data_IF_033678182225
#
_entry.id   IF_033678182225
#
_cell.length_a   1.000
_cell.length_b   1.000
_cell.length_c   1.000
_cell.angle_alpha   90.00
_cell.angle_beta   90.00
_cell.angle_gamma   90.00
#
_symmetry.space_group_name_H-M   'P 1'
#
loop_
_entity.id
_entity.type
_entity.pdbx_description
1 polymer ?
#
# COMPACT_ATOMS: atom_id res chain seq x y z
N UNK A 1 1.21 5.77 -2.38
CA UNK A 1 0.61 4.52 -2.31
C UNK A 1 -0.96 5.15 -3.39
N UNK A 2 -1.05 4.24 -4.23
CA UNK A 2 -2.57 4.27 -4.87
C UNK A 2 -3.72 3.03 -4.17
N UNK A 3 -5.03 3.64 -4.69
CA UNK A 3 -6.35 3.02 -4.69
C UNK A 3 -6.32 1.66 -5.89
N UNK A 4 -6.51 0.68 -5.56
CA UNK A 4 -7.08 -0.14 -6.62
C UNK A 4 -8.44 -0.34 -6.99
N UNK A 5 -9.11 0.20 -7.85
CA UNK A 5 -10.51 -0.01 -7.65
C UNK A 5 -11.32 -1.25 -7.90
N UNK A 6 -11.96 -2.07 -6.96
CA UNK A 6 -12.92 -3.11 -7.42
C UNK A 6 -13.74 -3.06 -6.03
N UNK A 7 -14.73 -3.91 -6.61
CA UNK A 7 -15.84 -4.39 -5.62
C UNK A 7 -15.49 -5.88 -5.40
N UNK A 8 -16.37 -6.08 -3.83
CA UNK A 8 -16.25 -7.39 -3.71
C UNK A 8 -17.45 -8.43 -4.50
N UNK A 9 -18.18 -7.83 -5.28
CA UNK A 9 -18.38 -8.70 -6.39
C UNK A 9 -17.58 -9.23 -7.11
N UNK A 10 -16.98 -7.51 -7.44
CA UNK A 10 -15.38 -8.20 -8.84
C UNK A 10 -14.58 -9.12 -8.53
N UNK A 11 -14.30 -9.14 -7.14
CA UNK A 11 -13.12 -9.71 -6.52
C UNK A 11 -13.57 -11.14 -6.52
N UNK A 12 -15.27 -11.54 -6.29
CA UNK A 12 -16.30 -12.76 -6.01
C UNK A 12 -16.16 -13.45 -7.43
N UNK A 13 -15.81 -12.31 -8.61
CA UNK A 13 -16.57 -12.91 -9.65
C UNK A 13 -14.58 -13.32 -10.58
N UNK A 14 -13.67 -12.65 -10.45
CA UNK A 14 -12.09 -13.26 -10.79
C UNK A 14 -12.02 -14.26 -10.02
N UNK A 15 -12.28 -14.49 -8.97
CA UNK A 15 -11.62 -15.49 -7.76
C UNK A 15 -12.45 -17.02 -8.15
N UNK A 16 -13.48 -16.86 -8.38
CA UNK A 16 -14.27 -17.99 -9.10
C UNK A 16 -13.82 -18.45 -10.78
N UNK A 17 -14.04 -17.37 -11.52
CA UNK A 17 -13.23 -17.62 -12.49
C UNK A 17 -11.72 -18.54 -12.78
N UNK A 18 -10.55 -17.83 -11.38
CA UNK A 18 -9.28 -18.52 -11.26
C UNK A 18 -10.14 -20.02 -10.28
N UNK A 19 -10.51 -20.04 -8.99
CA UNK A 19 -10.67 -20.92 -8.68
C UNK A 19 -11.58 -21.33 -8.30
N UNK A 20 -13.11 -22.17 -8.91
CA UNK A 20 -14.52 -22.13 -8.40
C UNK A 20 -14.93 -22.73 -6.96
N UNK A 21 -13.86 -23.03 -6.53
CA UNK A 21 -13.93 -23.99 -5.20
C UNK A 21 -13.82 -23.21 -4.13
N UNK A 22 -12.70 -21.87 -4.19
CA UNK A 22 -11.77 -20.97 -3.57
C UNK A 22 -12.82 -20.66 -1.90
N UNK A 23 -14.17 -20.15 -2.37
CA UNK A 23 -15.14 -19.31 -1.82
C UNK A 23 -15.86 -20.20 -0.94
N UNK A 24 -16.28 -21.17 -1.23
CA UNK A 24 -16.72 -22.22 -0.57
C UNK A 24 -15.91 -22.89 0.18
N UNK A 25 -14.39 -23.09 0.08
CA UNK A 25 -13.69 -23.66 0.94
C UNK A 25 -13.16 -22.74 2.14
N UNK A 26 -13.18 -21.70 1.73
CA UNK A 26 -12.93 -20.34 2.33
C UNK A 26 -14.12 -19.94 4.24
N UNK A 27 -15.26 -19.92 3.13
CA UNK A 27 -16.76 -19.92 3.90
C UNK A 27 -16.90 -21.41 5.01
N UNK A 28 -16.15 -22.54 4.60
CA UNK A 28 -16.07 -23.80 5.75
C UNK A 28 -15.03 -23.62 6.48
N UNK A 29 -14.08 -23.09 6.49
CA UNK A 29 -12.77 -22.69 6.90
C UNK A 29 -13.37 -21.64 8.12
N UNK A 30 -13.82 -20.56 7.19
CA UNK A 30 -14.38 -19.26 8.48
C UNK A 30 -15.32 -20.03 9.61
N UNK A 31 -16.44 -20.71 9.10
CA UNK A 31 -17.24 -21.13 10.11
C UNK A 31 -15.96 -22.31 11.32
N UNK A 32 -15.47 -22.93 10.44
CA UNK A 32 -14.40 -23.57 11.76
C UNK A 32 -13.76 -22.93 12.55
N UNK A 33 -13.31 -21.55 12.27
CA UNK A 33 -12.38 -20.75 13.09
C UNK A 33 -13.52 -19.85 14.22
N UNK A 34 -14.36 -19.24 13.46
CA UNK A 34 -15.80 -18.50 14.55
C UNK A 34 -15.96 -19.79 15.70
N UNK A 35 -16.19 -20.99 15.91
CA UNK A 35 -16.39 -22.15 16.13
C UNK A 35 -15.30 -21.88 17.27
N UNK A 36 -14.09 -22.21 16.81
CA UNK A 36 -12.53 -22.72 17.61
C UNK A 36 -12.39 -21.39 18.30
N UNK A 37 -13.19 -20.09 18.20
CA UNK A 37 -12.39 -18.89 18.70
C UNK A 37 -10.95 -18.22 18.24
N UNK A 38 -10.38 -19.33 17.73
CA UNK A 38 -8.79 -19.02 16.68
C UNK A 38 -8.69 -19.18 15.51
N UNK A 39 -7.79 -18.36 15.15
CA UNK A 39 -7.37 -19.42 13.93
C UNK A 39 -6.05 -20.84 13.78
N UNK A 40 -6.60 -21.71 13.24
CA UNK A 40 -5.76 -23.03 13.94
C UNK A 40 -6.43 -24.37 12.37
N UNK A 41 -4.86 -23.24 11.55
CA UNK A 41 -4.81 -24.21 10.21
C UNK A 41 -2.87 -24.15 10.36
N UNK A 42 -2.72 -25.54 9.76
CA UNK A 42 -0.66 -25.43 9.60
C UNK A 42 -0.97 -24.72 8.07
N UNK A 43 -1.67 -24.78 7.31
CA UNK A 43 -1.07 -24.29 5.91
C UNK A 43 -2.43 -23.73 5.19
N UNK A 44 -2.52 -22.24 5.01
CA UNK A 44 -3.96 -21.65 4.54
C UNK A 44 -3.82 -22.02 2.63
N UNK A 45 -5.43 -21.60 2.51
CA UNK A 45 -5.58 -21.53 0.90
C UNK A 45 -5.04 -20.74 0.45
N UNK A 46 -5.18 -19.34 1.05
CA UNK A 46 -4.76 -18.17 0.41
C UNK A 46 -3.78 -17.62 -1.02
N UNK A 47 -2.80 -18.43 -1.08
CA UNK A 47 -2.04 -18.33 -1.80
C UNK A 47 -2.68 -18.80 -3.31
N UNK A 48 -3.44 -19.80 -3.64
CA UNK A 48 -4.30 -20.35 -4.34
C UNK A 48 -5.12 -19.03 -5.49
N UNK A 49 -5.04 -17.78 -4.33
CA UNK A 49 -5.77 -16.49 -5.42
C UNK A 49 -4.75 -15.89 -5.70
N UNK A 50 -3.60 -15.56 -5.61
CA UNK A 50 -2.67 -14.40 -5.44
C UNK A 50 -2.59 -14.03 -6.59
N UNK A 51 -2.67 -14.71 -8.05
CA UNK A 51 -2.48 -14.07 -9.12
C UNK A 51 -3.81 -12.71 -9.29
N UNK A 52 -4.71 -13.28 -8.77
CA UNK A 52 -6.09 -12.29 -8.98
C UNK A 52 -5.73 -11.06 -8.28
N UNK A 53 -5.09 -11.17 -7.48
CA UNK A 53 -4.58 -9.56 -6.67
C UNK A 53 -3.30 -8.92 -7.13
N UNK A 54 -2.80 -10.17 -7.91
CA UNK A 54 -1.24 -9.65 -8.38
C UNK A 54 -1.68 -8.75 -9.47
N UNK A 55 -2.66 -9.46 -10.46
CA UNK A 55 -3.61 -8.44 -11.48
C UNK A 55 -4.06 -7.30 -11.26
N UNK A 56 -4.78 -7.42 -10.38
CA UNK A 56 -5.66 -6.15 -9.79
C UNK A 56 -4.55 -4.68 -9.31
N UNK A 57 -3.23 -5.64 -8.69
CA UNK A 57 -2.64 -4.35 -8.25
C UNK A 57 -1.19 -4.34 -8.84
N UNK A 58 -1.54 -4.49 -10.42
CA UNK A 58 -0.55 -4.45 -11.42
C UNK A 58 1.07 -4.51 -10.90
N UNK A 59 1.04 -5.87 -10.11
CA UNK A 59 2.02 -6.35 -9.98
C UNK A 59 2.87 -5.43 -8.83
N UNK A 60 2.51 -3.98 -8.48
CA UNK A 60 2.47 -3.04 -7.29
C UNK A 60 1.97 -3.88 -5.67
N UNK A 61 3.79 -4.20 -4.91
CA UNK A 61 3.53 -3.93 -3.57
C UNK A 61 2.21 -2.84 -3.67
N UNK A 62 1.48 -3.49 -2.72
CA UNK A 62 -0.01 -2.31 -2.12
C UNK A 62 0.67 -1.23 -0.99
N UNK A 63 1.92 -1.56 -0.58
CA UNK A 63 2.35 -0.38 0.53
C UNK A 63 3.33 0.27 0.48
N UNK A 64 4.18 0.27 -0.74
CA UNK A 64 5.39 0.84 -1.12
C UNK A 64 5.45 1.42 -2.75
N UNK A 65 4.47 0.92 -3.50
CA UNK A 65 4.19 0.86 -4.48
C UNK A 65 5.21 0.62 -5.46
N UNK A 66 6.11 -0.02 -5.01
CA UNK A 66 7.36 -0.92 -5.95
C UNK A 66 7.07 -1.79 -6.79
N UNK A 67 7.08 -1.83 -7.91
CA UNK A 67 6.47 -3.05 -9.03
C UNK A 67 7.73 -4.20 -9.15
N UNK A 68 6.79 -5.18 -8.99
CA UNK A 68 7.56 -6.58 -8.77
C UNK A 68 7.17 -7.37 -10.00
N UNK A 69 7.49 -8.46 -10.44
CA UNK A 69 7.82 -9.64 -11.08
C UNK A 69 6.39 -9.64 -11.65
N UNK A 70 5.97 -10.02 -12.49
CA UNK A 70 4.95 -10.73 -13.11
C UNK A 70 4.52 -12.11 -12.93
N UNK A 71 3.30 -12.60 -12.82
CA UNK A 71 3.11 -14.34 -12.56
C UNK A 71 4.15 -14.96 -13.49
N UNK A 72 4.24 -14.77 -14.72
CA UNK A 72 4.99 -15.40 -15.79
C UNK A 72 6.17 -15.32 -15.42
N UNK A 73 6.62 -14.34 -14.98
CA UNK A 73 8.16 -14.23 -14.90
C UNK A 73 8.57 -14.33 -12.80
N UNK A 74 8.18 -15.37 -12.20
CA UNK A 74 8.29 -15.13 -11.14
C UNK A 74 8.09 -14.52 -10.08
N UNK A 75 7.06 -13.69 -10.25
CA UNK A 75 6.13 -12.53 -9.73
C UNK A 75 5.77 -13.55 -8.47
N UNK A 76 4.98 -14.85 -8.34
CA UNK A 76 4.16 -15.47 -7.40
C UNK A 76 5.40 -15.60 -6.08
N UNK A 77 6.76 -14.97 -6.20
CA UNK A 77 8.17 -16.06 -5.15
C UNK A 77 8.25 -14.24 -4.93
N UNK A 78 7.87 -13.18 -5.31
CA UNK A 78 8.11 -11.89 -4.83
C UNK A 78 6.89 -10.98 -4.17
N UNK A 79 5.53 -11.71 -4.30
CA UNK A 79 4.98 -11.21 -3.86
C UNK A 79 3.86 -12.22 -2.66
N UNK A 80 3.51 -11.47 -1.38
CA UNK A 80 2.65 -12.19 -0.53
C UNK A 80 1.17 -11.97 -0.82
N UNK A 81 0.88 -12.53 -0.37
CA UNK A 81 -0.73 -12.92 -0.14
C UNK A 81 -1.03 -11.91 1.88
N UNK A 82 -0.86 -10.61 1.38
CA UNK A 82 -1.08 -9.90 3.07
C UNK A 82 -2.34 -9.62 3.21
N UNK A 83 -2.47 -9.88 4.93
CA UNK A 83 -3.95 -10.09 5.29
C UNK A 83 -3.57 -8.69 5.92
N UNK A 84 -4.24 -7.99 5.54
CA UNK A 84 -4.83 -6.45 6.31
C UNK A 84 -4.96 -6.64 7.62
N UNK A 85 -6.05 -7.07 8.08
CA UNK A 85 -6.24 -7.82 9.64
C UNK A 85 -5.31 -8.67 10.04
N UNK A 86 -4.58 -9.03 10.90
CA UNK A 86 -4.01 -10.17 10.83
C UNK A 86 -4.67 -11.20 11.49
N UNK A 87 -4.82 -12.28 10.65
CA UNK A 87 -5.68 -13.39 11.06
C UNK A 87 -5.08 -14.04 12.60
N UNK A 88 -3.81 -13.47 13.37
CA UNK A 88 -3.24 -14.41 14.45
C UNK A 88 -2.97 -13.11 15.11
N UNK A 89 -2.28 -13.75 16.70
CA UNK A 89 -1.99 -12.57 17.96
C UNK A 89 -1.89 -11.29 16.80
N UNK A 90 -1.99 -9.98 17.72
CA UNK A 90 -1.60 -8.97 17.51
C UNK A 90 -0.55 -8.27 18.64
N UNK A 91 0.30 -7.87 18.46
CA UNK A 91 1.16 -7.58 19.60
C UNK A 91 1.24 -6.15 19.66
N UNK A 92 1.23 -5.20 20.81
CA UNK A 92 1.72 -3.71 20.75
C UNK A 92 2.55 -3.33 20.03
N UNK A 93 2.52 -2.52 18.84
CA UNK A 93 3.49 -1.64 18.10
C UNK A 93 3.32 -0.31 18.20
N UNK A 94 4.67 0.24 18.13
CA UNK A 94 6.00 -0.37 18.28
C UNK A 94 5.99 -1.56 19.58
N UNK A 95 7.18 -2.41 19.52
CA UNK A 95 7.55 -3.03 20.83
C UNK A 95 9.18 -1.84 20.76
N UNK A 96 9.31 -1.56 22.09
CA UNK A 96 10.36 -0.87 22.82
C UNK A 96 11.26 -0.88 22.18
N UNK A 97 12.13 -2.34 21.86
CA UNK A 97 13.44 -2.16 21.08
C UNK A 97 13.13 -1.67 19.51
N UNK A 98 11.71 -2.08 18.42
CA UNK A 98 11.78 -1.10 17.32
C UNK A 98 11.70 0.67 17.59
N UNK A 99 11.16 0.53 18.74
CA UNK A 99 10.22 2.17 18.82
C UNK A 99 11.99 2.94 19.25
N UNK A 100 12.83 2.35 20.10
CA UNK A 100 14.38 2.97 20.10
C UNK A 100 15.01 2.80 18.54
N UNK A 101 15.06 1.53 17.94
CA UNK A 101 15.75 1.73 16.82
C UNK A 101 15.58 1.94 15.62
N UNK A 102 14.10 2.71 15.69
CA UNK A 102 13.38 3.01 14.24
C UNK A 102 13.07 4.75 14.88
N UNK A 103 13.17 5.30 16.08
CA UNK A 103 13.61 6.27 16.61
C UNK A 103 11.93 6.73 16.53
N UNK A 104 10.99 5.74 16.93
CA UNK A 104 9.11 6.20 16.73
C UNK A 104 8.76 6.46 18.22
N UNK A 105 8.06 7.79 17.85
CA UNK A 105 7.60 8.52 19.18
C UNK A 105 6.65 8.46 18.47
N UNK A 106 5.55 8.55 18.97
CA UNK A 106 3.73 9.12 19.47
C UNK A 106 3.09 9.29 19.87
N UNK A 107 2.47 10.57 20.56
CA UNK A 107 2.12 10.94 21.56
C UNK A 107 0.60 10.66 21.34
N UNK A 108 0.27 9.20 21.33
CA UNK A 108 -1.19 8.66 20.91
C UNK A 108 -1.07 7.29 20.91
N UNK A 109 -2.26 6.87 21.41
CA UNK A 109 -2.13 5.37 21.21
C UNK A 109 -2.47 4.65 19.95
N UNK A 110 -1.58 3.57 20.12
CA UNK A 110 -1.26 3.17 18.45
C UNK A 110 -1.69 1.70 18.81
N UNK A 111 -3.28 1.54 19.87
CA UNK A 111 -4.38 0.66 20.14
C UNK A 111 -3.37 -0.64 21.05
N UNK A 112 -3.97 -1.53 21.39
CA UNK A 112 -3.90 -2.94 22.30
C UNK A 112 -3.21 -3.70 21.43
N UNK A 113 -3.19 -4.64 22.50
CA UNK A 113 -2.58 -6.15 21.76
C UNK A 113 -4.06 -6.56 21.51
N UNK A 114 -4.06 -7.65 21.05
CA UNK A 114 -5.42 -8.75 20.45
C UNK A 114 -4.80 -10.21 20.92
N UNK A 115 -4.89 -10.73 21.50
CA UNK A 115 -4.19 -12.07 21.94
C UNK A 115 -4.91 -13.41 20.89
N UNK A 116 -5.42 -13.28 19.70
CA UNK A 116 -6.62 -14.07 19.45
C UNK A 116 -6.59 -14.02 17.68
N UNK A 117 -5.70 -12.42 17.11
CA UNK A 117 -6.39 -12.16 16.08
C UNK A 117 -7.90 -11.88 15.36
N UNK A 118 -7.69 -11.27 14.19
CA UNK A 118 -8.98 -11.52 12.97
C UNK A 118 -9.27 -12.79 12.18
N UNK A 119 -9.17 -13.96 13.41
CA UNK A 119 -9.37 -14.90 12.61
C UNK A 119 -10.46 -15.35 11.86
N UNK A 120 -11.61 -14.44 11.96
CA UNK A 120 -12.68 -14.77 11.54
C UNK A 120 -12.52 -14.10 9.66
N UNK A 121 -11.99 -13.44 10.02
CA UNK A 121 -11.14 -12.78 8.68
C UNK A 121 -10.26 -13.40 7.97
N UNK A 122 -9.31 -14.39 8.45
CA UNK A 122 -8.70 -15.35 7.81
C UNK A 122 -8.23 -15.60 6.26
N UNK A 123 -9.40 -15.71 6.02
CA UNK A 123 -10.46 -16.07 4.83
C UNK A 123 -11.40 -14.92 4.08
N UNK A 124 -11.65 -13.29 4.43
CA UNK A 124 -12.10 -12.74 4.19
C UNK A 124 -11.26 -12.02 2.70
N UNK A 125 -12.18 -12.54 1.62
CA UNK A 125 -11.40 -11.57 0.05
C UNK A 125 -11.50 -10.06 0.45
N UNK A 126 -11.83 -9.38 1.38
CA UNK A 126 -12.03 -7.80 1.54
C UNK A 126 -10.50 -7.85 2.62
N UNK A 127 -9.63 -8.59 2.92
CA UNK A 127 -8.81 -8.56 4.14
C UNK A 127 -7.96 -8.69 3.33
N UNK A 128 -7.38 -8.81 2.11
CA UNK A 128 -6.32 -9.33 1.31
C UNK A 128 -5.80 -8.06 0.59
N UNK A 129 -4.29 -7.72 0.64
CA UNK A 129 -4.12 -7.53 -0.79
C UNK A 129 -2.44 -7.87 -1.21
N UNK A 130 -2.20 -7.61 -2.41
CA UNK A 130 -0.63 -8.43 -2.32
C UNK A 130 0.34 -7.39 -1.93
N UNK A 131 1.65 -7.54 -1.56
CA UNK A 131 2.99 -6.97 -1.06
C UNK A 131 3.91 -7.62 -0.96
N UNK A 132 5.07 -6.45 -1.36
CA UNK A 132 6.52 -6.97 -1.12
C UNK A 132 6.86 -7.80 -0.12
N UNK A 133 7.78 -8.37 0.12
CA UNK A 133 8.59 -9.21 0.97
C UNK A 133 8.68 -8.75 2.33
N UNK A 134 9.12 -7.06 2.08
CA UNK A 134 9.74 -6.19 2.41
C UNK A 134 8.62 -5.76 3.35
N UNK A 135 7.49 -5.44 2.80
CA UNK A 135 6.58 -4.07 3.50
C UNK A 135 6.05 -5.88 4.54
N UNK A 136 5.35 -7.25 4.07
CA UNK A 136 5.02 -8.16 4.91
C UNK A 136 5.70 -8.72 6.04
N UNK A 137 7.04 -9.29 5.80
CA UNK A 137 7.96 -10.22 6.50
C UNK A 137 8.15 -9.62 7.50
N UNK A 138 9.42 -8.17 7.29
CA UNK A 138 10.15 -7.19 8.64
C UNK A 138 8.86 -6.65 8.85
N UNK A 139 8.44 -6.11 8.45
CA UNK A 139 7.72 -4.78 9.02
C UNK A 139 6.63 -4.59 9.24
N UNK A 140 5.52 -5.34 8.55
CA UNK A 140 3.84 -5.59 9.02
C UNK A 140 3.78 -6.71 9.85
N UNK A 141 4.16 -7.91 9.31
CA UNK A 141 4.34 -9.47 10.67
C UNK A 141 2.80 -9.19 10.86
N UNK A 142 2.62 -9.18 11.99
CA UNK A 142 1.03 -9.26 12.58
C UNK A 142 0.68 -7.85 13.41
N UNK A 143 1.61 -6.87 12.80
CA UNK A 143 1.44 -5.66 13.54
C UNK A 143 0.23 -5.14 13.03
N UNK A 144 -0.65 -4.02 13.82
CA UNK A 144 -2.11 -3.74 13.19
C UNK A 144 -2.73 -2.23 14.07
N UNK A 145 -1.82 -1.56 14.37
CA UNK A 145 -1.76 -0.17 14.99
C UNK A 145 -3.24 0.23 14.36
N UNK A 146 -3.86 0.65 15.47
CA UNK A 146 -5.23 1.40 15.40
C UNK A 146 -5.69 2.26 16.69
N UNK A 147 -6.47 3.22 16.22
CA UNK A 147 -6.50 4.86 16.80
C UNK A 147 -7.36 4.79 17.65
N UNK A 148 -8.98 3.49 17.92
CA UNK A 148 -9.90 3.29 18.88
C UNK A 148 -9.65 1.96 19.08
N UNK A 149 -10.85 1.43 20.09
CA UNK A 149 -10.79 0.06 20.28
C UNK A 149 -10.48 -1.01 19.10
N UNK A 150 -10.32 -1.76 20.09
CA UNK A 150 -10.61 -3.43 18.28
C UNK A 150 -11.92 -3.54 18.79
N UNK A 151 -12.49 -3.85 17.46
CA UNK A 151 -13.82 -4.35 17.01
C UNK A 151 -14.49 -6.14 17.60
N UNK A 152 -15.51 -6.42 17.37
CA UNK A 152 -15.59 -7.78 18.18
C UNK A 152 -15.56 -8.98 16.86
N UNK A 153 -15.35 -10.28 17.02
CA UNK A 153 -15.97 -11.18 16.99
C UNK A 153 -16.65 -11.23 15.59
N UNK A 154 -16.68 -11.90 14.56
CA UNK A 154 -17.80 -10.98 13.38
C UNK A 154 -17.69 -9.86 12.75
N UNK A 155 -17.32 -8.98 12.99
CA UNK A 155 -17.58 -7.73 12.12
C UNK A 155 -17.01 -7.79 11.04
N UNK A 156 -17.18 -7.46 10.04
CA UNK A 156 -17.52 -7.14 8.99
C UNK A 156 -15.89 -6.11 8.86
N UNK A 157 -15.22 -6.42 7.51
CA UNK A 157 -14.18 -4.81 7.64
C UNK A 157 -14.77 -3.83 8.00
N UNK A 158 -16.11 -3.32 7.36
CA UNK A 158 -16.52 -2.23 7.04
C UNK A 158 -16.70 -1.78 8.44
N UNK A 159 -16.99 -2.24 9.47
CA UNK A 159 -17.70 -1.97 10.93
C UNK A 159 -16.79 -2.06 11.62
N UNK A 160 -15.49 -2.50 11.19
CA UNK A 160 -14.11 -2.58 12.37
C UNK A 160 -13.59 -1.36 11.34
N UNK A 161 -13.35 -1.04 10.20
CA UNK A 161 -12.98 0.15 10.22
C UNK A 161 -13.63 1.84 10.84
N UNK A 162 -14.73 1.73 10.78
CA UNK A 162 -15.31 2.74 11.31
C UNK A 162 -15.03 2.82 13.05
N UNK A 163 -14.87 1.36 13.99
CA UNK A 163 -14.56 1.00 15.10
C UNK A 163 -13.36 1.47 15.31
N UNK A 164 -12.46 0.74 14.83
CA UNK A 164 -10.88 0.79 15.24
C UNK A 164 -10.09 1.91 14.83
N UNK A 165 -10.44 2.89 13.62
CA UNK A 165 -9.65 3.56 12.84
C UNK A 165 -8.29 3.03 12.53
N UNK A 166 -8.07 2.38 11.62
CA UNK A 166 -6.82 1.55 11.45
C UNK A 166 -5.88 2.88 11.12
N UNK A 167 -4.66 2.17 11.91
CA UNK A 167 -3.98 3.46 11.36
C UNK A 167 -2.86 3.13 9.96
N UNK A 168 -2.86 1.81 9.32
CA UNK A 168 -2.45 1.22 7.86
C UNK A 168 -3.34 1.85 6.87
N UNK A 169 -2.80 2.03 5.67
CA UNK A 169 -3.96 2.54 4.72
C UNK A 169 -3.97 0.71 4.14
N UNK A 170 -5.42 0.90 4.19
CA UNK A 170 -6.27 -0.41 2.78
C UNK A 170 -5.99 -0.05 1.85
N UNK A 171 -5.46 -0.10 0.26
CA UNK A 171 -5.30 0.45 -0.78
C UNK A 171 -6.82 -0.33 -1.87
N UNK A 172 -7.44 -1.13 -1.46
CA UNK A 172 -8.26 -2.15 -1.86
C UNK A 172 -9.77 -1.60 -1.92
N UNK A 173 -10.09 -1.53 -3.45
CA UNK A 173 -11.72 -0.70 -3.49
C UNK A 173 -12.15 0.38 -2.79
N UNK A 174 -13.02 0.50 -1.80
CA UNK A 174 -13.85 1.84 -1.41
C UNK A 174 -13.52 1.37 -0.11
N UNK A 175 -13.29 0.27 0.90
CA UNK A 175 -13.57 -0.05 1.85
C UNK A 175 -12.79 1.05 3.04
N UNK A 176 -11.16 1.48 2.56
CA UNK A 176 -11.37 2.52 3.14
C UNK A 176 -10.85 3.63 2.50
N UNK A 177 -10.39 4.94 2.81
CA UNK A 177 -10.03 6.08 2.62
C UNK A 177 -8.94 6.09 1.41
N UNK A 178 -8.60 7.18 0.49
CA UNK A 178 -8.16 7.19 -0.49
C UNK A 178 -6.53 7.37 0.07
N UNK A 179 -5.62 6.33 -0.28
CA UNK A 179 -4.26 6.41 0.10
C UNK A 179 -3.86 8.23 -0.52
N UNK A 180 -4.02 8.49 -1.50
CA UNK A 180 -3.65 9.76 -1.64
C UNK A 180 -4.55 11.43 -1.14
N UNK A 181 -4.90 10.40 0.09
CA UNK A 181 -5.60 11.92 0.83
C UNK A 181 -5.20 12.01 1.78
N UNK A 182 -4.18 11.07 2.22
CA UNK A 182 -3.90 10.58 3.52
C UNK A 182 -2.25 11.51 3.31
N UNK A 183 -1.42 10.64 2.02
CA UNK A 183 -0.02 10.27 1.73
C UNK A 183 0.10 11.36 1.06
N UNK A 184 0.86 12.33 0.40
CA UNK A 184 1.73 12.55 -0.76
C UNK A 184 2.87 13.16 -0.77
N UNK A 185 3.98 13.66 -1.75
CA UNK A 185 5.19 13.85 -2.16
C UNK A 185 5.77 15.02 -1.61
N UNK A 186 6.63 15.04 -0.97
CA UNK A 186 7.54 16.18 -1.77
C UNK A 186 8.92 16.27 -2.33
N UNK A 187 8.91 16.18 -3.57
CA UNK A 187 9.99 15.25 -4.33
C UNK A 187 9.52 13.98 -4.10
N UNK A 188 10.60 12.79 -4.08
CA UNK A 188 10.95 11.97 -3.17
C UNK A 188 10.70 11.23 -2.14
N UNK A 189 10.10 12.06 -1.36
CA UNK A 189 9.92 11.75 -0.10
C UNK A 189 8.47 12.41 0.80
N UNK A 190 7.82 11.19 1.04
CA UNK A 190 6.02 10.75 1.57
C UNK A 190 6.19 11.59 2.62
N UNK A 191 5.25 12.89 2.35
CA UNK A 191 4.58 13.39 3.55
C UNK A 191 3.45 12.97 3.75
N UNK A 192 2.69 13.08 5.06
CA UNK A 192 1.38 13.81 5.08
C UNK A 192 0.63 14.96 4.24
N UNK A 193 -0.66 14.30 3.84
CA UNK A 193 -1.08 15.52 3.18
C UNK A 193 -1.92 16.73 3.87
N UNK A 194 -2.42 15.95 4.95
CA UNK A 194 -2.62 17.36 6.08
C UNK A 194 -2.05 17.37 6.93
N UNK A 195 -1.99 18.56 7.46
CA UNK A 195 -1.07 19.12 8.39
C UNK A 195 -1.43 18.56 10.22
N UNK A 196 -2.29 18.58 10.11
CA UNK A 196 -2.87 18.25 11.70
C UNK A 196 -4.20 16.69 11.73
N UNK A 197 -4.78 16.33 12.44
CA UNK A 197 -5.88 15.49 12.84
C UNK A 197 -5.46 13.89 12.29
N UNK A 198 -7.09 13.36 12.06
CA UNK A 198 -6.64 11.46 11.97
C UNK A 198 -5.60 11.11 10.81
N UNK A 199 -6.03 12.44 9.64
CA UNK A 199 -5.21 11.44 8.44
C UNK A 199 -3.82 12.32 8.50
N UNK A 200 -3.32 13.35 9.62
CA UNK A 200 -1.96 13.29 9.88
C UNK A 200 -1.43 12.35 10.61
N UNK A 201 -2.18 11.78 11.29
CA UNK A 201 -1.53 10.63 12.59
C UNK A 201 -1.49 9.49 11.66
N UNK A 202 -2.37 9.20 10.79
CA UNK A 202 -2.63 8.07 9.56
C UNK A 202 -1.58 8.00 8.92
N UNK A 203 -1.23 9.36 8.53
CA UNK A 203 0.32 9.18 7.80
C UNK A 203 1.08 9.19 8.07
N UNK A 204 1.30 9.72 9.15
CA UNK A 204 2.57 9.57 10.22
C UNK A 204 3.00 8.34 10.43
N UNK A 205 2.30 7.69 10.84
CA UNK A 205 2.36 6.10 11.17
C UNK A 205 2.87 5.23 10.24
N UNK A 206 1.77 5.62 9.22
CA UNK A 206 2.12 4.33 7.98
C UNK A 206 3.57 4.60 7.59
N UNK A 207 4.02 6.02 7.18
CA UNK A 207 5.05 6.36 6.66
C UNK A 207 6.25 5.72 7.48
N UNK A 208 6.23 6.07 8.93
CA UNK A 208 7.45 4.93 9.66
C UNK A 208 7.11 3.62 10.41
N UNK A 209 6.00 3.04 9.73
CA UNK A 209 5.62 1.92 10.00
C UNK A 209 6.50 0.67 8.95
N UNK A 210 6.19 1.52 7.29
CA UNK A 210 6.65 0.81 6.39
C UNK A 210 8.02 1.44 5.82
N UNK A 211 8.33 2.61 6.96
CA UNK A 211 10.12 3.04 6.46
C UNK A 211 10.05 3.82 5.31
N UNK A 212 9.25 4.46 4.39
CA UNK A 212 8.75 4.72 3.25
C UNK A 212 9.73 5.42 2.85
N UNK A 213 10.24 6.56 3.86
CA UNK A 213 10.84 7.50 3.69
C UNK A 213 12.37 7.26 3.96
N UNK A 214 12.83 6.45 3.98
CA UNK A 214 14.11 5.91 4.86
C UNK A 214 14.71 4.96 4.39
N UNK A 215 13.48 4.15 3.29
CA UNK A 215 14.59 2.75 1.94
C UNK A 215 14.76 3.71 1.04
N UNK A 216 16.42 3.19 1.10
CA UNK A 216 17.19 3.55 -0.08
C UNK A 216 16.45 3.69 -1.27
N UNK A 217 16.31 1.74 -1.54
CA UNK A 217 15.73 1.63 -2.71
C UNK A 217 14.53 1.85 -3.68
N UNK A 218 13.86 2.92 -2.43
CA UNK A 218 12.55 3.28 -3.19
C UNK A 218 12.82 5.03 -2.91
N UNK A 219 13.87 5.46 -2.39
CA UNK A 219 13.98 6.86 -2.32
C UNK A 219 14.47 6.92 -4.17
N UNK A 220 15.59 5.46 -4.62
CA UNK A 220 16.53 5.18 -5.85
C UNK A 220 15.30 5.66 -6.48
N UNK A 221 13.92 4.53 -6.56
CA UNK A 221 12.96 4.14 -7.52
C UNK A 221 12.18 5.33 -7.63
N UNK A 222 11.75 6.28 -6.81
CA UNK A 222 10.98 7.36 -6.80
C UNK A 222 12.13 8.80 -7.60
N UNK A 223 13.00 8.75 -7.58
CA UNK A 223 14.21 9.70 -7.73
C UNK A 223 14.10 9.56 -9.28
N UNK A 224 14.34 8.15 -9.74
CA UNK A 224 14.34 7.61 -11.63
C UNK A 224 12.59 7.80 -12.12
N UNK A 225 12.04 7.96 -11.35
CA UNK A 225 10.29 8.50 -11.53
C UNK A 225 10.45 10.05 -11.51
N UNK A 226 11.23 10.97 -11.29
CA UNK A 226 11.04 12.30 -11.29
C UNK A 226 11.53 12.43 -11.81
N UNK A 227 12.66 12.21 -12.26
CA UNK A 227 13.76 12.36 -13.23
C UNK A 227 13.59 12.13 -14.72
N UNK A 228 12.88 11.01 -15.07
CA UNK A 228 11.78 10.86 -16.53
C UNK A 228 10.72 11.80 -16.95
N UNK A 229 10.14 12.49 -15.19
CA UNK A 229 8.75 13.38 -15.26
C UNK A 229 9.80 14.34 -15.77
N UNK A 230 10.91 14.54 -15.05
CA UNK A 230 11.18 16.12 -15.56
C UNK A 230 11.62 16.07 -17.46
N UNK A 231 12.71 15.11 -17.27
CA UNK A 231 12.81 15.20 -18.91
C UNK A 231 11.44 15.15 -19.60
N UNK A 232 10.70 14.73 -19.85
CA UNK A 232 9.28 14.79 -20.21
C UNK A 232 8.77 15.91 -20.61
N UNK A 233 8.61 16.72 -19.22
CA UNK A 233 8.88 18.02 -19.01
C UNK A 233 9.08 19.07 -19.81
N UNK A 234 10.87 18.77 -19.73
CA UNK A 234 11.78 19.63 -20.77
C UNK A 234 11.65 19.52 -22.38
N UNK A 235 10.70 18.53 -22.63
CA UNK A 235 10.73 18.26 -24.09
C UNK A 235 8.88 18.96 -24.46
N UNK A 236 8.22 18.68 -23.37
CA UNK A 236 6.60 19.72 -23.45
C UNK A 236 7.05 21.08 -23.47
N UNK A 237 8.17 21.67 -23.02
CA UNK A 237 8.26 23.03 -22.64
C UNK A 237 8.76 23.68 -23.82
N UNK A 238 9.87 22.72 -24.76
CA UNK A 238 10.64 22.89 -25.52
C UNK A 238 9.94 23.28 -26.94
N UNK A 239 11.07 24.07 -27.86
CA UNK A 239 10.91 24.41 -29.21
C UNK A 239 10.84 23.31 -30.47
N UNK A 240 10.78 22.11 -29.67
CA UNK A 240 10.79 20.99 -30.76
C UNK A 240 9.36 20.76 -31.36
N UNK A 241 9.75 19.76 -32.54
CA UNK A 241 8.63 19.71 -33.27
C UNK A 241 7.15 18.81 -32.42
N UNK A 242 5.88 18.84 -32.37
CA UNK A 242 4.55 18.93 -32.05
C UNK A 242 4.63 17.19 -32.03
N UNK A 243 5.21 16.42 -32.80
CA UNK A 243 5.12 15.48 -32.77
C UNK A 243 5.99 14.79 -31.86
N UNK A 244 6.94 15.39 -31.26
CA UNK A 244 8.28 15.23 -30.17
C UNK A 244 7.35 15.15 -29.00
N UNK A 245 6.61 16.72 -28.73
CA UNK A 245 5.95 17.00 -27.84
C UNK A 245 5.12 16.13 -27.23
N UNK A 246 4.21 15.31 -28.43
CA UNK A 246 3.17 14.80 -28.23
C UNK A 246 3.25 13.09 -27.74
N UNK A 247 4.80 13.19 -27.72
CA UNK A 247 5.07 11.43 -27.08
C UNK A 247 5.51 12.14 -25.64
N UNK A 248 6.45 12.90 -25.88
CA UNK A 248 6.58 13.31 -24.14
C UNK A 248 5.21 13.38 -22.99
N UNK A 249 4.19 14.23 -24.10
CA UNK A 249 3.04 14.52 -23.27
C UNK A 249 2.46 12.73 -22.33
N UNK A 250 2.78 11.86 -23.74
CA UNK A 250 1.71 10.38 -23.59
C UNK A 250 2.67 9.70 -22.18
N UNK A 251 4.46 9.84 -22.55
CA UNK A 251 4.80 9.66 -21.42
C UNK A 251 5.00 10.19 -19.97
N UNK A 252 4.04 11.12 -19.84
CA UNK A 252 3.82 12.18 -18.44
C UNK A 252 2.66 11.17 -18.30
N UNK A 253 1.53 11.04 -19.15
CA UNK A 253 0.17 10.50 -18.75
C UNK A 253 0.78 8.88 -18.47
N UNK A 254 1.40 7.83 -18.92
CA UNK A 254 2.04 6.85 -19.13
C UNK A 254 2.56 6.60 -17.06
N UNK A 255 3.84 7.95 -16.77
CA UNK A 255 4.32 8.11 -15.65
C UNK A 255 3.08 7.43 -14.25
N UNK A 256 1.92 8.36 -14.65
CA UNK A 256 0.86 8.48 -13.57
C UNK A 256 -0.13 7.67 -13.29
N UNK A 257 0.16 6.88 -14.69
CA UNK A 257 -0.66 5.36 -14.55
C UNK A 257 -0.60 4.93 -13.30
N UNK A 258 -1.87 3.96 -12.96
CA UNK A 258 -1.89 3.38 -11.84
C UNK A 258 -0.84 2.11 -11.68
N UNK A 259 -1.27 1.69 -13.26
CA UNK A 259 0.32 0.41 -13.61
C UNK A 259 1.81 1.13 -13.42
N UNK A 260 2.10 2.42 -13.51
CA UNK A 260 3.34 2.44 -13.19
C UNK A 260 3.97 2.54 -11.56
N UNK A 261 5.40 2.28 -11.33
CA UNK A 261 5.82 2.28 -10.23
C UNK A 261 6.10 3.19 -9.37
N UNK A 262 5.68 3.94 -8.38
CA UNK A 262 5.16 5.07 -7.47
C UNK A 262 4.44 5.82 -7.88
N UNK A 263 3.41 5.91 -8.82
CA UNK A 263 2.73 6.80 -9.67
C UNK A 263 1.98 7.99 -8.80
N UNK A 264 1.54 7.16 -7.07
CA UNK A 264 1.49 8.70 -6.53
C UNK A 264 2.90 9.68 -6.67
N UNK A 265 3.36 9.00 -6.30
CA UNK A 265 4.98 10.08 -6.36
C UNK A 265 5.07 11.08 -7.01
N UNK A 266 5.00 10.59 -8.57
CA UNK A 266 4.12 11.21 -9.88
C UNK A 266 3.27 12.24 -9.69
N UNK A 267 2.08 11.43 -9.56
CA UNK A 267 0.95 12.41 -9.19
C UNK A 267 1.46 13.72 -8.31
N UNK A 268 1.61 13.18 -7.25
CA UNK A 268 2.05 14.74 -6.43
C UNK A 268 3.18 16.05 -7.28
N UNK A 269 3.84 15.29 -8.11
CA UNK A 269 5.24 15.55 -8.32
C UNK A 269 4.44 16.66 -9.45
N UNK A 270 3.91 16.01 -10.83
CA UNK A 270 2.77 16.92 -11.16
C UNK A 270 1.67 18.35 -10.66
N UNK A 271 1.30 17.78 -9.45
CA UNK A 271 0.65 18.73 -8.97
C UNK A 271 1.40 19.94 -8.36
N UNK A 272 2.62 19.30 -7.68
CA UNK A 272 3.42 20.53 -7.16
C UNK A 272 4.21 21.56 -8.43
N UNK A 273 4.15 20.45 -9.42
CA UNK A 273 4.97 21.32 -10.64
C UNK A 273 3.82 22.66 -11.43
N UNK A 274 2.99 21.99 -10.90
CA UNK A 274 1.46 23.08 -11.78
C UNK A 274 1.06 24.61 -10.64
N UNK A 275 1.49 24.14 -9.04
CA UNK A 275 1.54 25.19 -8.43
C UNK A 275 2.45 25.76 -8.13
N UNK A 276 4.00 25.16 -8.25
CA UNK A 276 5.28 25.95 -8.52
C UNK A 276 6.41 25.04 -9.14
N UNK A 277 6.68 25.60 -10.82
CA UNK A 277 7.15 25.00 -11.09
C UNK A 277 8.78 25.20 -11.30
N UNK A 278 9.31 26.23 -10.35
CA UNK A 278 10.45 26.57 -9.91
C UNK A 278 10.79 25.69 -8.46
N UNK A 279 10.19 25.75 -7.94
CA UNK A 279 10.08 24.63 -6.99
C UNK A 279 10.03 23.60 -6.94
N UNK A 280 9.64 22.89 -8.07
CA UNK A 280 9.51 21.55 -8.27
C UNK A 280 10.29 21.16 -9.75
N UNK A 281 11.28 22.49 -10.02
CA UNK A 281 12.70 21.98 -10.85
C UNK A 281 13.62 21.98 -9.90
N UNK A 282 13.68 22.38 -8.94
CA UNK A 282 14.90 22.37 -7.68
C UNK A 282 14.88 20.73 -7.46
N UNK A 283 13.46 20.28 -6.83
CA UNK A 283 13.40 18.83 -6.60
C UNK A 283 14.09 17.84 -7.61
N UNK A 284 13.29 18.12 -8.61
CA UNK A 284 14.17 17.08 -10.00
C UNK A 284 15.95 17.76 -9.73
N UNK A 285 16.14 18.62 -9.93
CA UNK A 285 17.28 18.86 -9.99
C UNK A 285 18.34 17.67 -8.69
N UNK A 286 17.79 17.52 -6.90
CA UNK A 286 17.91 17.26 -5.76
C UNK A 286 17.87 15.58 -6.32
N UNK A 287 16.86 15.19 -7.17
CA UNK A 287 16.52 13.71 -7.71
C UNK A 287 17.87 13.11 -8.17
N UNK A 288 18.33 14.15 -9.26
CA UNK A 288 19.31 13.54 -10.00
C UNK A 288 20.58 13.58 -9.77
N UNK A 289 21.05 14.50 -8.64
CA UNK A 289 21.85 15.09 -7.75
C UNK A 289 22.09 13.07 -7.18
N UNK A 290 21.26 13.02 -6.39
CA UNK A 290 21.07 11.71 -5.58
C UNK A 290 20.88 10.21 -6.27
N UNK A 291 20.61 10.80 -7.43
CA UNK A 291 20.78 9.14 -8.32
C UNK A 291 22.52 9.29 -8.98
N UNK A 292 23.34 10.59 -9.25
CA UNK A 292 24.83 10.26 -9.85
C UNK A 292 25.72 10.20 -8.16
N UNK A 293 25.30 10.18 -6.69
CA UNK A 293 25.77 9.82 -5.81
C UNK A 293 25.41 8.16 -5.48
#
# INVERSE_FOLDING_TARGET
MIRYDTTENDLTQKINASNPNWLKRAKKRTTKFINAGAYDEKSGIWSEIKEVYMALQHDKCAYCERQLADADLGGTIEHDVEHFRPKNSVPVWPNKSTAELRNIKFEFDLGKKLDKGYFWLAYNIMNYCISCKKCNSPLKKNNFPIARNRGKVSDTPQKLNETEKPYLIYPLGKLDEDPEEIITFDGVVPIPKKQNGPRWRRAKVTIRFFELDTREELIRERARCLVNLDNALIIVESNLPEQTKAVARTDIVRLRSPKSPHSSCVRAACDAYIEDPDRMRKLFQAAREYLDS
#
